data_IF_166321005744
#
_entry.id   IF_166321005744
#
_cell.length_a   1.000
_cell.length_b   1.000
_cell.length_c   1.000
_cell.angle_alpha   90.00
_cell.angle_beta   90.00
_cell.angle_gamma   90.00
#
_symmetry.space_group_name_H-M   'P 1'
#
loop_
_entity.id
_entity.type
_entity.pdbx_description
1 polymer ?
#
# COMPACT_ATOMS: atom_id res chain seq x y z
N UNK A 1 -78.40 18.30 0.16
CA UNK A 1 -77.31 18.92 -0.26
C UNK A 1 -76.52 18.26 0.08
N UNK A 2 -75.49 17.39 -0.68
CA UNK A 2 -74.60 16.65 0.29
C UNK A 2 -73.27 17.99 0.10
N UNK A 3 -72.56 17.95 0.41
CA UNK A 3 -70.82 18.65 0.94
C UNK A 3 -70.39 16.97 0.86
N UNK A 4 -69.75 17.09 -0.39
CA UNK A 4 -68.21 16.40 -0.32
C UNK A 4 -66.93 17.54 0.21
N UNK A 5 -66.50 16.96 1.10
CA UNK A 5 -64.77 17.32 1.09
C UNK A 5 -64.03 17.04 0.66
N UNK A 6 -63.24 17.25 0.00
CA UNK A 6 -61.92 17.25 -1.14
C UNK A 6 -60.78 16.29 -0.19
N UNK A 7 -60.73 14.90 -0.62
CA UNK A 7 -59.44 14.08 0.36
C UNK A 7 -58.65 14.19 -0.29
N UNK A 8 -58.02 15.27 -1.08
CA UNK A 8 -56.63 15.40 -2.43
C UNK A 8 -55.62 16.10 -1.16
N UNK A 9 -55.82 16.50 -0.19
CA UNK A 9 -54.75 17.07 0.26
C UNK A 9 -53.60 16.23 0.84
N UNK A 10 -54.06 14.89 1.20
CA UNK A 10 -53.04 14.60 1.83
C UNK A 10 -51.78 13.30 1.11
N UNK A 11 -52.41 13.22 -0.40
CA UNK A 11 -52.12 12.27 -0.94
C UNK A 11 -50.91 13.37 -2.13
N UNK A 12 -50.96 14.82 -2.31
CA UNK A 12 -50.84 15.70 -2.96
C UNK A 12 -48.92 15.91 -1.85
N UNK A 13 -49.10 16.06 -0.45
CA UNK A 13 -48.07 16.44 -0.02
C UNK A 13 -47.23 15.16 0.46
N UNK A 14 -47.36 13.77 -0.01
CA UNK A 14 -46.84 12.34 0.60
C UNK A 14 -46.05 12.74 -1.09
N UNK A 15 -46.44 13.28 -1.76
CA UNK A 15 -45.61 12.71 -3.29
C UNK A 15 -45.48 13.69 -3.28
N UNK A 16 -45.52 15.25 -3.00
CA UNK A 16 -44.10 16.22 -3.49
C UNK A 16 -43.09 16.02 -2.29
N UNK A 17 -43.11 15.67 -1.02
CA UNK A 17 -41.94 15.11 0.35
C UNK A 17 -41.48 13.73 -0.70
N UNK A 18 -41.74 12.68 -1.48
CA UNK A 18 -41.49 11.66 -1.69
C UNK A 18 -40.30 12.24 -3.25
N UNK A 19 -41.11 13.32 -3.74
CA UNK A 19 -40.06 13.77 -5.31
C UNK A 19 -39.46 14.04 -4.80
N UNK A 20 -39.48 15.45 -3.84
CA UNK A 20 -38.57 16.22 -3.00
C UNK A 20 -37.41 15.41 -2.71
N UNK A 21 -37.49 14.15 -1.74
CA UNK A 21 -36.63 13.20 -1.72
C UNK A 21 -35.62 12.80 -2.78
N UNK A 22 -36.70 12.10 -3.28
CA UNK A 22 -36.22 11.21 -4.88
C UNK A 22 -35.12 12.34 -5.89
N UNK A 23 -35.39 13.66 -5.61
CA UNK A 23 -34.96 15.32 -6.15
C UNK A 23 -33.99 15.05 -4.97
N UNK A 24 -33.69 15.41 -4.07
CA UNK A 24 -32.13 15.25 -3.60
C UNK A 24 -31.36 14.07 -4.06
N UNK A 25 -31.92 12.61 -3.92
CA UNK A 25 -31.25 11.66 -3.75
C UNK A 25 -30.47 12.01 -5.92
N UNK A 26 -31.66 12.72 -6.77
CA UNK A 26 -30.73 13.07 -7.85
C UNK A 26 -30.22 14.31 -8.00
N UNK A 27 -29.91 15.21 -7.33
CA UNK A 27 -28.94 16.45 -7.33
C UNK A 27 -27.75 15.37 -7.51
N UNK A 28 -27.18 15.23 -9.10
CA UNK A 28 -25.92 14.52 -9.33
C UNK A 28 -24.82 15.28 -8.74
N UNK A 29 -24.22 14.43 -8.16
CA UNK A 29 -23.33 14.58 -6.36
C UNK A 29 -22.02 15.31 -6.76
N UNK A 30 -22.23 16.51 -7.04
CA UNK A 30 -21.32 17.04 -8.06
C UNK A 30 -19.97 17.06 -6.56
N UNK A 31 -18.82 16.61 -6.98
CA UNK A 31 -17.75 16.87 -6.00
C UNK A 31 -16.47 17.79 -6.66
N UNK A 32 -16.28 18.38 -5.56
CA UNK A 32 -15.73 19.83 -5.90
C UNK A 32 -14.38 19.87 -4.84
N UNK A 33 -13.55 19.76 -5.41
CA UNK A 33 -12.06 19.50 -4.80
C UNK A 33 -11.72 21.29 -3.83
N UNK A 34 -12.08 21.86 -4.58
CA UNK A 34 -11.92 23.51 -4.06
C UNK A 34 -12.91 23.75 -3.23
N UNK A 35 -14.09 23.07 -2.69
CA UNK A 35 -14.99 23.48 -1.61
C UNK A 35 -14.38 22.69 -0.46
N UNK A 36 -12.97 22.21 0.28
CA UNK A 36 -12.42 21.86 1.03
C UNK A 36 -11.23 22.89 1.05
N UNK A 37 -10.97 23.62 2.39
CA UNK A 37 -10.30 24.56 3.00
C UNK A 37 -9.27 23.59 3.36
N UNK A 38 -9.02 22.41 3.58
CA UNK A 38 -8.01 21.54 4.69
C UNK A 38 -8.07 20.04 4.22
N UNK A 39 -6.80 19.42 4.42
CA UNK A 39 -6.27 17.65 4.05
C UNK A 39 -7.46 17.45 4.60
N UNK A 40 -7.99 17.51 6.01
CA UNK A 40 -8.66 17.02 7.03
C UNK A 40 -9.86 17.04 6.62
N UNK A 41 -10.19 18.03 6.14
CA UNK A 41 -11.74 18.03 5.38
C UNK A 41 -12.25 16.95 4.69
N UNK A 42 -11.03 16.73 3.08
CA UNK A 42 -10.98 15.90 1.98
C UNK A 42 -11.07 14.25 2.51
N UNK A 43 -10.20 14.56 3.70
CA UNK A 43 -10.11 13.00 4.17
C UNK A 43 -11.63 12.54 4.87
N UNK A 44 -12.48 13.72 5.54
CA UNK A 44 -13.53 13.25 6.16
C UNK A 44 -14.79 12.91 5.65
N UNK A 45 -14.30 13.73 4.29
CA UNK A 45 -15.64 13.74 2.91
C UNK A 45 -15.37 12.02 2.58
N UNK A 46 -14.30 12.11 2.04
CA UNK A 46 -13.92 10.17 1.23
C UNK A 46 -14.12 9.67 2.63
N UNK A 47 -14.22 9.07 3.79
CA UNK A 47 -14.31 8.56 4.99
C UNK A 47 -15.75 8.43 5.39
N UNK A 48 -16.52 9.52 4.87
CA UNK A 48 -17.95 9.13 4.82
C UNK A 48 -18.64 8.85 3.66
N UNK A 49 -18.43 8.74 2.49
CA UNK A 49 -18.59 7.84 1.57
C UNK A 49 -17.92 6.69 1.64
N UNK A 50 -16.97 6.06 2.19
CA UNK A 50 -16.51 4.73 2.27
C UNK A 50 -17.28 4.09 3.30
N UNK A 51 -17.67 4.81 4.42
CA UNK A 51 -18.45 4.22 5.19
C UNK A 51 -19.96 4.10 4.86
N UNK A 52 -20.24 5.14 4.35
CA UNK A 52 -22.03 4.95 3.72
C UNK A 52 -22.27 3.78 2.77
N UNK A 53 -21.18 3.74 1.58
CA UNK A 53 -20.66 2.40 1.27
C UNK A 53 -20.85 1.16 1.45
N UNK A 54 -19.93 1.29 2.83
CA UNK A 54 -19.37 0.12 3.28
C UNK A 54 -20.75 -0.68 4.55
N UNK A 55 -21.43 0.19 4.71
CA UNK A 55 -22.61 -0.09 5.53
C UNK A 55 -24.22 -0.98 4.77
N UNK A 56 -24.04 -0.58 3.65
CA UNK A 56 -24.69 -1.28 2.70
C UNK A 56 -23.94 -2.58 2.36
N UNK A 57 -25.02 -3.99 2.20
CA UNK A 57 -24.81 -5.05 2.16
C UNK A 57 -22.97 -5.62 2.98
N UNK A 58 -23.23 -5.07 3.92
CA UNK A 58 -22.03 -5.47 4.98
C UNK A 58 -21.39 -6.52 4.62
N UNK A 59 -19.32 -7.07 4.03
CA UNK A 59 -19.33 -7.97 3.91
C UNK A 59 -18.07 -8.05 4.73
N UNK A 60 -18.12 -8.64 5.61
CA UNK A 60 -16.37 -9.62 6.19
C UNK A 60 -16.21 -9.77 5.68
N UNK A 61 -14.58 -9.81 5.63
CA UNK A 61 -13.60 -10.21 4.96
C UNK A 61 -12.58 -9.33 4.61
N UNK A 62 -11.49 -9.50 5.79
CA UNK A 62 -10.84 -8.84 5.91
C UNK A 62 -9.60 -9.33 4.77
N UNK A 63 -8.89 -9.23 3.78
CA UNK A 63 -7.42 -9.24 3.76
C UNK A 63 -6.83 -9.41 4.34
N UNK A 64 -5.94 -10.39 4.46
CA UNK A 64 -4.01 -10.07 5.33
C UNK A 64 -3.29 -10.29 4.62
N UNK A 65 -2.35 -9.44 4.63
CA UNK A 65 -0.91 -9.26 4.03
C UNK A 65 -0.46 -10.92 4.39
N UNK A 66 0.02 -11.96 3.46
CA UNK A 66 0.54 -13.07 3.84
C UNK A 66 2.39 -12.55 3.65
N UNK A 67 3.12 -13.26 4.75
CA UNK A 67 4.47 -12.74 4.41
C UNK A 67 4.85 -14.02 4.27
N UNK A 68 6.09 -14.48 3.05
CA UNK A 68 6.79 -16.11 3.22
C UNK A 68 8.18 -15.67 3.22
N UNK A 69 8.86 -16.55 3.86
CA UNK A 69 9.89 -16.60 4.12
C UNK A 69 10.77 -17.91 3.13
N UNK A 70 11.09 -17.43 1.80
CA UNK A 70 11.91 -18.52 1.27
C UNK A 70 13.35 -18.88 0.73
N UNK A 71 13.71 -19.97 1.44
CA UNK A 71 14.95 -20.16 1.75
C UNK A 71 15.60 -21.36 0.86
N UNK A 72 16.95 -21.79 -0.03
CA UNK A 72 17.48 -23.31 -0.74
C UNK A 72 17.33 -24.37 0.35
N UNK A 73 17.18 -25.15 -0.20
CA UNK A 73 16.75 -26.64 0.51
C UNK A 73 18.00 -27.08 1.10
N UNK A 74 19.23 -26.84 0.61
CA UNK A 74 20.43 -26.72 1.53
C UNK A 74 20.87 -25.99 2.64
N UNK A 75 20.02 -24.99 3.12
CA UNK A 75 20.56 -24.37 3.94
C UNK A 75 19.60 -24.22 5.21
N UNK A 76 19.65 -23.88 6.08
CA UNK A 76 18.61 -23.26 7.20
C UNK A 76 18.27 -21.95 6.84
N UNK A 77 17.20 -21.20 7.26
CA UNK A 77 16.95 -20.16 6.93
C UNK A 77 17.94 -18.97 8.20
N UNK A 78 17.61 -17.56 7.78
CA UNK A 78 18.82 -17.01 7.93
C UNK A 78 18.43 -17.09 9.93
N UNK A 79 19.16 -16.59 10.48
CA UNK A 79 19.39 -16.62 11.88
C UNK A 79 19.05 -15.35 12.89
N UNK A 80 17.47 -15.75 13.50
CA UNK A 80 16.66 -15.22 13.86
C UNK A 80 15.52 -14.74 13.06
N UNK A 81 15.49 -14.93 11.79
CA UNK A 81 14.57 -14.58 11.41
C UNK A 81 13.36 -13.94 11.28
N UNK A 82 12.75 -15.25 12.36
CA UNK A 82 11.31 -15.25 12.84
C UNK A 82 10.94 -13.58 13.72
N UNK A 83 12.01 -13.41 14.20
CA UNK A 83 12.10 -12.16 15.30
C UNK A 83 12.38 -11.17 14.23
N UNK A 84 13.47 -11.07 13.78
CA UNK A 84 13.66 -9.96 12.79
C UNK A 84 12.77 -9.81 11.84
N UNK A 85 12.13 -10.38 11.06
CA UNK A 85 10.50 -10.08 10.41
C UNK A 85 9.54 -9.46 11.08
N UNK A 86 9.15 -10.13 12.14
CA UNK A 86 7.84 -9.55 13.12
C UNK A 86 8.33 -8.28 13.65
N UNK A 87 9.61 -7.96 13.60
CA UNK A 87 9.65 -6.11 14.47
C UNK A 87 9.67 -5.45 12.87
N UNK A 88 10.81 -5.70 12.09
CA UNK A 88 10.29 -5.04 10.79
C UNK A 88 8.75 -5.13 10.34
N UNK A 89 8.16 -5.93 10.15
CA UNK A 89 6.72 -5.72 9.19
C UNK A 89 5.82 -5.05 10.55
N UNK A 90 6.04 -4.88 12.09
CA UNK A 90 5.66 -4.18 12.97
C UNK A 90 5.97 -2.66 12.64
N UNK A 91 6.79 -2.72 12.59
CA UNK A 91 7.39 -1.22 12.17
C UNK A 91 7.21 -0.67 10.85
N UNK A 92 6.79 -1.52 9.80
CA UNK A 92 6.52 -1.02 8.51
C UNK A 92 4.61 -0.95 8.98
N UNK A 93 4.15 -1.85 9.29
CA UNK A 93 2.59 -1.55 9.64
C UNK A 93 2.09 -0.35 10.73
N UNK A 94 2.93 0.43 11.44
CA UNK A 94 3.12 1.39 12.28
C UNK A 94 3.18 2.66 11.50
N UNK A 95 4.45 2.65 10.43
CA UNK A 95 4.63 3.43 9.58
C UNK A 95 3.28 3.58 8.86
N UNK A 96 2.76 2.85 8.10
CA UNK A 96 1.47 2.81 7.71
C UNK A 96 0.29 3.95 8.55
N UNK A 97 0.43 3.43 9.64
CA UNK A 97 -0.77 3.55 10.55
C UNK A 97 -0.25 5.27 11.01
N UNK A 98 0.20 5.80 11.29
CA UNK A 98 0.69 7.04 11.81
C UNK A 98 0.74 7.63 10.46
N UNK A 99 0.97 7.94 9.11
CA UNK A 99 0.90 8.20 7.97
C UNK A 99 -0.77 8.96 7.85
N UNK A 100 -1.47 7.53 7.98
CA UNK A 100 -2.58 7.45 7.29
C UNK A 100 -3.36 8.63 8.28
N UNK A 101 -3.37 8.70 9.68
CA UNK A 101 -3.88 9.54 10.84
C UNK A 101 -2.85 10.78 10.67
N UNK A 102 -1.76 11.02 10.40
CA UNK A 102 -1.48 11.85 10.18
C UNK A 102 -2.18 12.97 8.97
N UNK A 103 -2.82 11.86 8.20
CA UNK A 103 -3.48 12.43 6.85
C UNK A 103 -4.71 12.35 6.95
N UNK A 104 -5.68 12.95 8.16
CA UNK A 104 -6.89 12.32 8.55
C UNK A 104 -8.21 11.54 8.48
N UNK A 105 -7.44 10.52 7.54
CA UNK A 105 -7.87 9.12 7.95
C UNK A 105 -8.33 8.38 8.85
N UNK A 106 -7.74 8.62 10.00
CA UNK A 106 -7.75 8.04 11.16
C UNK A 106 -6.73 6.81 11.15
N UNK A 107 -6.63 6.36 12.59
CA UNK A 107 -5.72 5.10 12.43
C UNK A 107 -5.63 4.12 11.86
N UNK A 108 -5.78 3.49 10.42
CA UNK A 108 -5.60 2.53 9.60
C UNK A 108 -4.63 1.64 10.15
N UNK A 109 -4.26 0.15 9.91
CA UNK A 109 -3.58 -0.45 9.74
C UNK A 109 -3.39 -0.99 9.10
N UNK A 110 -2.25 -1.36 8.23
CA UNK A 110 -2.41 -2.57 6.79
C UNK A 110 -2.95 -4.08 7.78
N UNK A 111 -3.38 -5.04 7.43
CA UNK A 111 -3.90 -5.94 7.41
C UNK A 111 -2.62 -7.13 7.96
N UNK A 112 -2.23 -7.05 8.70
CA UNK A 112 -1.28 -8.19 8.75
C UNK A 112 -1.60 -9.65 9.25
N UNK A 113 -0.98 -10.94 8.27
CA UNK A 113 -1.42 -11.90 8.55
C UNK A 113 -0.61 -12.50 10.14
N UNK A 114 -1.19 -12.41 11.47
CA UNK A 114 -0.74 -13.14 12.43
C UNK A 114 -1.34 -14.26 13.36
N UNK A 115 -0.32 -15.20 13.65
CA UNK A 115 -0.01 -15.99 14.82
C UNK A 115 0.01 -16.02 15.86
N UNK A 116 -0.70 -16.15 16.89
CA UNK A 116 -0.20 -15.92 18.71
C UNK A 116 0.24 -14.40 19.35
N UNK A 117 -0.72 -13.83 17.99
CA UNK A 117 0.19 -11.71 18.36
C UNK A 117 1.29 -11.95 17.66
N UNK A 118 1.66 -12.89 16.93
CA UNK A 118 3.14 -12.31 16.04
C UNK A 118 2.93 -12.40 14.84
N UNK A 119 3.56 -11.84 13.81
CA UNK A 119 3.65 -12.30 12.28
C UNK A 119 3.78 -13.82 12.09
N UNK A 120 2.71 -13.91 11.11
CA UNK A 120 2.92 -15.50 10.60
C UNK A 120 3.36 -15.54 9.28
N UNK A 121 5.29 -16.00 9.71
CA UNK A 121 6.01 -15.88 8.48
C UNK A 121 5.74 -17.50 7.82
N UNK A 122 5.24 -17.31 6.53
CA UNK A 122 5.35 -19.42 5.80
C UNK A 122 6.57 -19.26 5.32
N UNK A 123 6.88 -20.04 6.26
CA UNK A 123 8.49 -20.78 5.82
C UNK A 123 8.37 -22.03 4.46
N UNK A 124 9.12 -21.21 3.26
CA UNK A 124 8.89 -22.43 2.29
C UNK A 124 10.28 -22.77 1.33
N UNK A 125 10.46 -23.99 1.86
CA UNK A 125 11.85 -24.56 1.35
C UNK A 125 11.99 -24.62 0.11
N UNK A 126 13.10 -23.80 -1.31
CA UNK A 126 13.01 -23.73 -2.54
C UNK A 126 13.47 -25.43 -2.95
N UNK A 127 13.13 -25.72 -4.31
CA UNK A 127 13.77 -27.29 -4.48
C UNK A 127 15.30 -27.13 -4.69
N UNK A 128 15.69 -26.14 -5.29
CA UNK A 128 17.40 -26.00 -5.55
C UNK A 128 18.13 -25.68 -4.29
N UNK A 129 19.32 -25.88 -4.63
CA UNK A 129 21.01 -25.42 -3.62
C UNK A 129 21.29 -24.38 -4.03
N UNK A 130 21.83 -23.80 -2.60
CA UNK A 130 22.48 -22.13 -2.36
C UNK A 130 23.41 -22.05 -3.71
N UNK A 131 23.97 -22.96 -4.74
CA UNK A 131 24.81 -23.10 -5.79
C UNK A 131 24.88 -22.13 -7.10
N UNK A 132 23.80 -21.50 -7.03
CA UNK A 132 23.49 -20.05 -8.12
C UNK A 132 22.30 -20.61 -9.06
N UNK A 133 21.49 -21.28 -8.58
CA UNK A 133 20.43 -22.11 -8.80
C UNK A 133 19.14 -20.90 -8.65
N UNK A 134 19.16 -19.81 -7.58
CA UNK A 134 18.64 -18.80 -7.29
C UNK A 134 19.20 -17.08 -7.58
N UNK A 135 18.65 -16.42 -8.47
CA UNK A 135 19.70 -15.24 -8.27
C UNK A 135 18.46 -13.89 -8.56
N UNK A 136 18.94 -12.79 -8.66
CA UNK A 136 17.97 -11.52 -8.73
C UNK A 136 16.91 -12.07 -9.95
N UNK A 137 17.59 -12.72 -10.92
CA UNK A 137 16.31 -12.84 -12.07
C UNK A 137 15.14 -13.78 -11.80
N UNK A 138 15.28 -14.69 -10.46
CA UNK A 138 14.69 -16.11 -10.27
C UNK A 138 13.57 -15.47 -9.54
N UNK A 139 12.57 -14.44 -9.51
CA UNK A 139 11.48 -14.34 -9.07
C UNK A 139 10.27 -14.82 -9.42
N UNK A 140 10.25 -15.48 -10.79
CA UNK A 140 9.48 -16.18 -11.57
C UNK A 140 9.06 -17.61 -10.74
N UNK A 141 10.68 -18.37 -10.70
CA UNK A 141 10.71 -19.48 -10.09
C UNK A 141 10.42 -19.51 -8.68
N UNK A 142 10.85 -18.48 -7.80
CA UNK A 142 10.15 -18.65 -6.52
C UNK A 142 8.92 -18.40 -6.28
N UNK A 143 8.38 -17.93 -7.54
CA UNK A 143 6.67 -17.54 -6.76
C UNK A 143 6.13 -18.59 -7.58
N UNK A 144 6.51 -19.56 -8.54
CA UNK A 144 6.00 -21.43 -8.86
C UNK A 144 6.06 -22.19 -7.34
N UNK A 145 7.07 -21.84 -6.80
CA UNK A 145 7.58 -23.16 -5.61
C UNK A 145 6.92 -22.33 -4.52
N UNK A 146 6.67 -21.02 -4.37
CA UNK A 146 5.77 -20.43 -3.09
C UNK A 146 4.64 -20.63 -3.51
N UNK A 147 4.16 -20.49 -4.61
CA UNK A 147 2.54 -20.64 -5.10
C UNK A 147 2.15 -22.39 -5.20
N UNK A 148 2.85 -23.12 -4.36
CA UNK A 148 3.12 -24.83 -4.82
C UNK A 148 2.82 -24.74 -3.61
N UNK A 149 4.06 -24.26 -2.61
CA UNK A 149 3.50 -24.68 -1.24
C UNK A 149 2.42 -23.88 -0.24
N UNK A 150 1.86 -22.73 -0.89
CA UNK A 150 0.59 -22.41 -0.15
C UNK A 150 -0.25 -23.06 -0.52
N UNK A 151 -0.61 -23.85 -1.90
CA UNK A 151 -1.78 -23.92 -2.22
C UNK A 151 -2.22 -25.61 -1.21
N UNK A 152 -0.81 -26.05 -0.67
CA UNK A 152 -0.69 -27.21 0.33
C UNK A 152 -1.69 -27.19 1.24
N UNK A 153 -1.35 -25.83 1.66
CA UNK A 153 -1.79 -24.92 2.95
C UNK A 153 -3.28 -24.17 2.84
N UNK A 154 -4.00 -24.68 1.85
CA UNK A 154 -5.17 -24.20 1.43
C UNK A 154 -5.44 -22.66 0.84
N UNK A 155 -3.97 -21.67 0.81
CA UNK A 155 -3.67 -20.80 0.39
C UNK A 155 -3.55 -20.66 -1.74
N UNK A 156 -4.75 -19.48 -2.03
CA UNK A 156 -4.61 -19.13 -3.29
C UNK A 156 -3.66 -17.85 -3.72
N UNK A 157 -2.72 -18.11 -3.79
CA UNK A 157 -1.41 -17.22 -4.31
C UNK A 157 -2.02 -16.39 -5.18
N UNK A 158 -2.93 -16.84 -6.51
CA UNK A 158 -3.47 -15.59 -7.06
C UNK A 158 -4.16 -14.44 -6.74
N UNK A 159 -4.96 -14.78 -5.77
CA UNK A 159 -5.82 -13.94 -4.94
C UNK A 159 -5.46 -13.05 -3.92
N UNK A 160 -4.33 -13.03 -3.52
CA UNK A 160 -3.29 -12.63 -2.20
C UNK A 160 -2.81 -11.51 -2.55
N UNK A 161 -2.33 -10.61 -1.87
CA UNK A 161 -0.83 -9.73 -1.92
C UNK A 161 -0.22 -10.42 -0.91
N UNK A 162 1.50 -10.42 -1.65
CA UNK A 162 1.76 -11.64 -1.08
C UNK A 162 3.47 -10.79 -1.16
N UNK A 163 4.15 -10.65 0.32
CA UNK A 163 5.29 -10.25 0.24
C UNK A 163 5.97 -11.65 0.72
N UNK A 164 7.04 -12.02 -0.70
CA UNK A 164 7.96 -12.57 -0.41
C UNK A 164 9.78 -12.36 0.04
N UNK A 165 9.92 -12.68 0.98
CA UNK A 165 10.83 -12.36 1.76
C UNK A 165 12.26 -13.66 1.38
N UNK A 166 13.21 -13.12 0.54
CA UNK A 166 14.13 -14.28 0.06
C UNK A 166 15.52 -13.93 0.86
N UNK A 167 15.81 -15.33 1.54
CA UNK A 167 16.61 -15.69 2.37
C UNK A 167 17.96 -16.21 1.67
N UNK A 168 18.17 -15.38 0.79
CA UNK A 168 18.60 -15.37 -0.85
C UNK A 168 20.15 -14.33 -0.31
N UNK A 169 20.73 -14.88 0.87
CA UNK A 169 22.07 -13.99 0.68
C UNK A 169 23.25 -14.57 1.53
N UNK A 170 24.49 -14.26 1.08
CA UNK A 170 25.60 -14.42 2.00
C UNK A 170 26.26 -13.77 3.10
N UNK A 171 26.30 -14.41 4.32
CA UNK A 171 27.26 -13.45 4.86
C UNK A 171 28.73 -13.90 5.71
N UNK A 172 29.52 -13.33 5.61
CA UNK A 172 30.74 -13.71 6.00
C UNK A 172 31.87 -12.38 6.81
N UNK A 173 31.55 -12.69 8.08
CA UNK A 173 31.83 -11.27 8.91
C UNK A 173 30.77 -10.05 8.57
N UNK A 174 31.69 -8.86 8.32
CA UNK A 174 30.82 -7.83 7.29
C UNK A 174 30.95 -7.86 6.08
N UNK A 175 31.20 -8.85 4.94
CA UNK A 175 31.27 -8.96 3.38
C UNK A 175 29.43 -9.82 3.86
N UNK A 176 28.90 -9.11 3.01
CA UNK A 176 27.44 -9.62 2.73
C UNK A 176 27.55 -9.11 1.22
N UNK A 177 27.12 -10.64 0.56
CA UNK A 177 26.23 -11.08 -0.57
C UNK A 177 25.06 -10.63 -1.15
N UNK A 178 24.03 -10.04 -1.59
CA UNK A 178 22.82 -10.19 -1.81
C UNK A 178 22.37 -10.61 -2.94
N UNK A 179 21.74 -11.75 -3.69
CA UNK A 179 21.10 -12.29 -4.72
C UNK A 179 19.94 -12.44 -4.89
N UNK A 180 19.14 -12.20 -4.11
CA UNK A 180 17.28 -11.90 -3.76
C UNK A 180 17.31 -10.85 -4.85
N UNK A 181 15.45 -11.79 -5.96
CA UNK A 181 14.57 -10.69 -6.51
C UNK A 181 14.47 -9.24 -5.69
N UNK A 182 14.95 -7.97 -5.89
CA UNK A 182 13.72 -7.01 -5.18
C UNK A 182 13.10 -6.00 -6.37
N UNK A 183 11.93 -6.51 -6.39
CA UNK A 183 10.73 -5.49 -6.77
C UNK A 183 9.11 -5.98 -6.79
N UNK A 184 8.36 -5.02 -6.55
CA UNK A 184 7.39 -5.26 -6.33
C UNK A 184 6.16 -5.42 -8.14
N UNK A 185 5.21 -6.28 -8.17
CA UNK A 185 4.71 -6.45 -9.45
C UNK A 185 3.42 -7.37 -9.75
N UNK A 186 2.37 -7.00 -10.44
CA UNK A 186 1.21 -7.70 -10.68
C UNK A 186 -0.03 -6.92 -9.75
N UNK A 187 0.13 -5.94 -9.21
CA UNK A 187 -0.71 -5.44 -8.28
C UNK A 187 -1.94 -5.03 -8.90
N UNK A 188 -3.13 -5.27 -8.44
CA UNK A 188 -4.08 -4.40 -8.02
C UNK A 188 -4.91 -4.97 -6.77
N UNK A 189 -5.91 -4.31 -7.09
CA UNK A 189 -7.37 -4.50 -5.38
C UNK A 189 -7.04 -5.69 -4.43
N UNK A 190 -6.62 -6.49 -5.59
CA UNK A 190 -6.77 -8.32 -4.71
C UNK A 190 -5.66 -9.18 -4.61
N UNK A 191 -4.31 -8.08 -5.32
CA UNK A 191 -3.35 -9.08 -5.56
C UNK A 191 -2.00 -8.61 -5.81
N UNK A 192 -0.90 -8.52 -5.29
CA UNK A 192 0.38 -7.99 -5.37
C UNK A 192 1.35 -8.89 -5.14
N UNK A 193 2.39 -9.38 -5.92
CA UNK A 193 3.58 -9.96 -5.49
C UNK A 193 4.78 -8.94 -5.28
N UNK A 194 5.59 -9.18 -4.09
CA UNK A 194 6.59 -8.22 -3.53
C UNK A 194 7.51 -9.27 -3.51
N UNK A 195 9.28 -9.34 -4.08
CA UNK A 195 9.80 -9.83 -3.74
C UNK A 195 11.21 -8.73 -2.58
N UNK A 196 11.87 -9.22 -1.81
CA UNK A 196 12.52 -8.46 -0.89
C UNK A 196 13.74 -9.34 -0.86
N UNK A 197 14.65 -8.35 -0.21
CA UNK A 197 16.30 -9.86 0.35
C UNK A 197 15.90 -9.89 2.22
N UNK A 198 16.49 -10.51 2.25
CA UNK A 198 17.17 -10.83 3.85
C UNK A 198 18.46 -10.90 4.22
N UNK A 199 19.06 -10.83 5.19
CA UNK A 199 20.20 -11.31 5.40
C UNK A 199 20.54 -10.93 7.08
N UNK A 200 21.66 -11.53 7.63
CA UNK A 200 21.94 -11.43 8.83
C UNK A 200 22.39 -10.08 9.72
N UNK A 201 22.59 -9.45 8.78
CA UNK A 201 22.71 -7.70 8.83
C UNK A 201 21.58 -6.88 9.54
N UNK A 202 20.29 -7.57 8.75
CA UNK A 202 19.05 -6.80 8.62
C UNK A 202 18.19 -6.90 9.69
N UNK A 203 18.12 -5.38 10.39
CA UNK A 203 17.24 -5.77 11.59
C UNK A 203 16.59 -4.03 11.70
N UNK A 204 15.72 -4.08 12.42
CA UNK A 204 15.13 -2.35 12.84
C UNK A 204 16.01 -1.49 13.61
N UNK A 205 16.69 -2.61 14.93
CA UNK A 205 17.64 -1.41 15.41
C UNK A 205 18.78 -0.83 14.46
N UNK A 206 19.33 -1.60 13.42
CA UNK A 206 20.17 -0.95 12.36
C UNK A 206 19.81 0.10 11.99
N UNK A 207 18.39 0.61 11.28
CA UNK A 207 18.26 2.06 11.59
C UNK A 207 18.58 2.90 12.48
N UNK A 208 18.59 3.11 13.83
CA UNK A 208 18.80 3.87 14.86
C UNK A 208 20.53 4.37 14.40
N UNK A 209 20.92 4.90 15.21
CA UNK A 209 22.32 5.73 15.83
C UNK A 209 23.09 4.33 15.83
N UNK A 210 24.45 4.08 14.82
CA UNK A 210 25.28 3.41 15.63
C UNK A 210 26.63 3.63 15.79
N UNK A 211 26.53 3.26 17.28
CA UNK A 211 28.13 4.38 18.07
C UNK A 211 29.23 3.27 17.49
N UNK A 212 28.48 1.84 17.26
CA UNK A 212 30.04 1.19 16.32
C UNK A 212 30.62 1.80 15.32
N UNK A 213 30.36 2.46 14.21
CA UNK A 213 30.50 3.01 13.39
C UNK A 213 30.52 2.09 12.15
N UNK A 214 29.85 0.82 12.58
CA UNK A 214 29.83 -0.51 11.47
C UNK A 214 29.92 0.12 10.01
N UNK A 215 30.92 -0.58 9.00
CA UNK A 215 30.46 -0.50 7.95
C UNK A 215 30.99 -1.97 7.39
N UNK A 216 29.89 -2.34 6.51
CA UNK A 216 29.91 -3.62 5.55
C UNK A 216 30.25 -3.36 4.22
N UNK A 217 30.97 -4.24 3.80
CA UNK A 217 30.85 -4.64 2.24
C UNK A 217 30.03 -5.78 1.69
N UNK A 218 29.35 -4.66 0.77
CA UNK A 218 28.20 -5.21 0.23
C UNK A 218 28.34 -5.33 -1.35
N UNK A 219 27.71 -6.87 -1.59
CA UNK A 219 27.86 -7.23 -3.22
C UNK A 219 26.18 -7.82 -3.39
N UNK A 220 25.71 -6.39 -4.48
CA UNK A 220 24.71 -7.15 -4.95
C UNK A 220 25.11 -8.01 -6.67
N UNK A 221 24.60 -6.95 -7.68
CA UNK A 221 24.96 -7.47 -9.04
C UNK A 221 26.03 -6.64 -9.49
N UNK A 222 27.04 -6.00 -8.71
CA UNK A 222 28.15 -4.85 -8.94
C UNK A 222 28.85 -5.60 -8.18
N UNK A 223 30.54 -5.35 -8.08
CA UNK A 223 31.27 -5.35 -6.85
C UNK A 223 31.02 -5.16 -5.68
N UNK A 224 31.75 -4.92 -4.70
CA UNK A 224 31.91 -4.93 -3.42
C UNK A 224 32.10 -3.27 -2.90
N UNK A 225 30.91 -2.96 -2.35
CA UNK A 225 31.09 -1.26 -1.92
C UNK A 225 30.85 -1.65 -0.54
N UNK A 226 31.08 -0.28 0.07
CA UNK A 226 31.06 0.45 1.45
C UNK A 226 29.76 1.19 1.96
N UNK A 227 29.03 0.11 2.66
CA UNK A 227 27.95 0.66 3.52
C UNK A 227 27.92 0.92 4.53
N UNK A 228 27.47 1.91 5.18
CA UNK A 228 27.08 2.05 6.90
C UNK A 228 26.57 1.03 7.36
N UNK A 229 26.36 0.74 8.51
CA UNK A 229 25.20 -0.37 8.90
C UNK A 229 23.62 0.46 8.78
N UNK A 230 23.41 1.65 9.32
CA UNK A 230 22.21 2.35 8.67
C UNK A 230 21.84 2.51 7.09
N UNK A 231 22.72 2.34 6.27
CA UNK A 231 22.27 2.54 4.78
C UNK A 231 22.18 1.41 4.60
N UNK A 232 22.50 0.35 4.75
CA UNK A 232 22.67 -1.10 4.87
C UNK A 232 20.88 -1.24 4.74
N UNK A 233 20.59 -0.95 6.17
CA UNK A 233 19.23 -1.06 6.64
C UNK A 233 18.48 -0.41 6.17
N UNK A 234 18.51 1.30 6.12
CA UNK A 234 17.67 1.18 5.10
C UNK A 234 17.55 1.39 3.77
N UNK A 235 18.46 1.15 2.58
CA UNK A 235 18.32 0.37 1.97
C UNK A 235 17.54 -1.01 1.71
N UNK A 236 17.63 -1.93 2.55
CA UNK A 236 16.44 -3.08 2.18
C UNK A 236 15.38 -3.05 2.97
N UNK A 237 15.23 -2.38 4.19
CA UNK A 237 14.26 -1.60 5.03
C UNK A 237 13.08 -1.07 4.57
N UNK A 238 13.58 0.31 3.82
CA UNK A 238 13.03 0.69 3.45
C UNK A 238 12.77 0.73 1.69
N UNK A 239 13.56 -0.18 1.26
CA UNK A 239 13.29 -0.56 -0.11
C UNK A 239 12.28 -1.99 0.12
N UNK A 240 12.20 -2.95 1.23
CA UNK A 240 11.01 -3.30 1.57
C UNK A 240 9.47 -2.95 1.58
N UNK A 241 9.44 -1.86 2.12
CA UNK A 241 8.17 -1.04 2.03
C UNK A 241 7.88 -0.30 1.09
N UNK A 242 8.52 0.14 0.19
CA UNK A 242 8.42 0.57 -1.14
C UNK A 242 7.85 -0.61 -2.18
N UNK A 243 8.87 -1.83 -2.07
CA UNK A 243 7.67 -2.63 -3.19
C UNK A 243 6.78 -3.14 -2.03
N UNK A 244 6.87 -3.52 -1.34
CA UNK A 244 4.90 -3.43 -0.48
C UNK A 244 4.20 -2.92 -1.06
N UNK A 245 4.51 -1.14 -1.31
CA UNK A 245 4.09 -0.02 -1.33
C UNK A 245 3.35 -1.04 -3.11
N UNK A 246 4.40 -0.74 -3.82
CA UNK A 246 3.59 -1.49 -5.69
C UNK A 246 2.70 -2.97 -5.07
N UNK A 247 3.43 -3.53 -4.36
CA UNK A 247 2.01 -4.88 -3.89
C UNK A 247 0.94 -4.56 -3.18
N UNK A 248 0.18 -3.32 -2.72
CA UNK A 248 -0.43 -2.68 -2.60
C UNK A 248 -1.43 -1.69 -3.95
N UNK A 249 -0.62 -1.72 -4.71
CA UNK A 249 -0.95 -1.04 -6.58
C UNK A 249 -0.24 0.82 -6.06
N UNK A 250 0.61 0.79 -5.24
CA UNK A 250 0.97 2.23 -5.90
C UNK A 250 1.90 2.32 -6.41
N UNK A 251 1.81 3.06 -7.50
CA UNK A 251 2.48 3.61 -8.21
C UNK A 251 3.61 4.47 -7.56
N UNK A 252 4.35 4.62 -8.70
CA UNK A 252 5.51 5.75 -8.18
C UNK A 252 4.55 7.37 -8.52
N UNK A 253 5.19 8.05 -7.20
CA UNK A 253 5.01 9.30 -7.40
C UNK A 253 5.69 10.29 -6.59
N UNK A 254 6.07 11.82 -7.12
CA UNK A 254 6.42 12.59 -6.32
C UNK A 254 5.85 13.70 -5.25
N UNK A 255 6.37 13.71 -4.39
CA UNK A 255 5.63 14.96 -3.60
C UNK A 255 5.21 16.39 -4.25
N UNK A 256 4.47 16.65 -4.03
CA UNK A 256 4.24 17.90 -3.92
C UNK A 256 4.97 19.11 -3.45
N UNK A 257 5.58 20.46 -3.80
CA UNK A 257 5.97 20.88 -2.90
C UNK A 257 5.20 21.38 -1.84
N UNK A 258 4.47 21.24 -1.25
CA UNK A 258 3.74 21.46 0.04
C UNK A 258 4.06 19.92 0.67
N UNK A 259 3.89 19.16 -0.21
CA UNK A 259 4.21 17.77 0.82
C UNK A 259 5.56 17.62 1.32
N UNK A 260 6.43 18.07 0.04
CA UNK A 260 7.90 17.88 0.47
C UNK A 260 8.68 18.38 1.49
N UNK A 261 7.77 19.00 2.07
CA UNK A 261 7.96 19.75 3.69
C UNK A 261 8.21 19.07 4.78
N UNK A 262 7.64 17.45 4.36
CA UNK A 262 7.66 16.36 5.38
C UNK A 262 8.76 15.43 5.27
N UNK A 263 9.48 15.55 4.05
CA UNK A 263 10.64 14.54 3.86
C UNK A 263 10.30 13.80 2.19
N UNK A 264 10.55 13.04 1.92
CA UNK A 264 10.37 12.39 1.12
C UNK A 264 9.55 11.06 0.80
N UNK A 265 8.37 11.14 -0.41
CA UNK A 265 7.76 10.42 -0.72
C UNK A 265 7.80 9.12 -1.13
N UNK A 266 7.28 7.80 0.01
CA UNK A 266 7.56 6.78 0.25
C UNK A 266 7.88 5.84 -1.37
N UNK A 267 6.97 6.17 -1.92
CA UNK A 267 7.18 5.61 -3.61
C UNK A 267 7.47 6.82 -4.69
N UNK A 268 8.43 7.78 -4.36
CA UNK A 268 9.35 8.15 -4.73
C UNK A 268 10.68 7.62 -4.56
N UNK A 269 11.87 8.59 -4.10
CA UNK A 269 12.80 8.14 -3.53
C UNK A 269 12.96 7.93 -1.99
N UNK A 270 11.85 7.51 -1.52
CA UNK A 270 11.51 7.60 -0.17
C UNK A 270 12.07 6.04 0.83
N UNK A 271 11.75 5.35 -0.30
CA UNK A 271 12.96 4.05 0.28
C UNK A 271 14.54 4.58 0.55
N UNK A 272 15.16 4.98 0.06
CA UNK A 272 16.74 5.51 0.45
C UNK A 272 16.69 6.81 1.56
N UNK A 273 15.26 7.14 2.14
CA UNK A 273 15.04 7.78 2.80
C UNK A 273 13.93 7.76 4.69
N UNK A 274 14.40 5.94 4.51
CA UNK A 274 13.03 5.43 5.55
C UNK A 274 14.10 5.43 6.76
N UNK A 275 13.42 5.88 8.05
CA UNK A 275 13.42 6.39 9.12
C UNK A 275 14.86 7.22 9.55
N UNK A 276 15.19 7.66 8.29
CA UNK A 276 16.81 9.13 8.68
C UNK A 276 16.31 9.62 10.00
N UNK A 277 15.33 9.95 10.02
CA UNK A 277 14.78 11.00 11.11
C UNK A 277 14.76 10.24 12.71
N UNK A 278 15.38 8.86 12.84
CA UNK A 278 15.71 7.99 14.06
C UNK A 278 17.25 8.70 14.11
N UNK A 279 17.80 8.82 13.17
CA UNK A 279 19.33 9.41 13.11
C UNK A 279 19.96 11.20 12.70
N UNK A 280 18.35 11.79 12.70
CA UNK A 280 18.64 13.31 12.75
C UNK A 280 19.67 13.47 11.33
N UNK A 281 19.59 12.22 10.41
CA UNK A 281 20.32 12.74 9.04
C UNK A 281 18.78 12.96 8.03
N UNK A 282 17.65 13.27 8.37
CA UNK A 282 16.79 14.20 7.66
C UNK A 282 15.83 13.82 7.90
N UNK A 283 14.67 14.50 7.38
CA UNK A 283 12.61 14.11 8.04
C UNK A 283 12.43 12.65 7.68
N UNK A 284 13.04 11.85 7.13
CA UNK A 284 12.38 10.68 6.90
C UNK A 284 11.43 10.44 5.48
N UNK A 285 11.00 9.31 5.26
CA UNK A 285 9.81 8.90 4.31
C UNK A 285 8.62 9.58 4.88
N UNK A 286 7.50 9.70 4.12
CA UNK A 286 5.88 9.89 4.39
C UNK A 286 5.05 9.35 3.49
N UNK A 287 3.56 9.36 3.61
CA UNK A 287 2.97 9.05 2.82
C UNK A 287 2.46 9.85 2.30
N UNK A 288 1.94 10.13 0.49
CA UNK A 288 1.19 10.95 -0.03
C UNK A 288 -0.15 11.17 0.17
N UNK A 289 -1.02 11.95 0.51
CA UNK A 289 -2.63 11.96 -0.08
C UNK A 289 -2.45 10.95 -1.01
N UNK A 290 -2.51 11.13 -1.60
CA UNK A 290 -2.92 10.50 -3.57
C UNK A 290 -2.71 9.11 -3.12
N UNK A 291 -1.86 8.20 -2.45
CA UNK A 291 -1.26 7.06 -1.91
C UNK A 291 -2.57 6.83 -1.11
N UNK A 292 -2.59 7.48 0.42
CA UNK A 292 -3.44 7.25 1.44
C UNK A 292 -5.11 7.27 1.07
N UNK A 293 -5.24 7.79 -0.02
CA UNK A 293 -6.52 7.43 -0.63
C UNK A 293 -6.83 6.37 -1.18
N UNK A 294 -6.19 5.54 -2.33
CA UNK A 294 -5.52 4.04 -2.79
C UNK A 294 -6.07 3.24 -1.59
N UNK A 295 -4.56 3.64 -0.59
CA UNK A 295 -4.42 1.98 0.77
C UNK A 295 -5.91 2.38 1.21
N UNK A 296 -7.15 3.45 1.71
CA UNK A 296 -7.67 3.62 2.36
C UNK A 296 -9.34 3.16 2.15
N UNK A 297 -9.18 2.89 0.43
CA UNK A 297 -10.02 2.11 -0.45
C UNK A 297 -9.53 0.43 -0.29
N UNK A 298 -8.62 -0.18 -0.10
CA UNK A 298 -7.67 -1.05 -0.60
C UNK A 298 -8.63 -2.29 0.63
N UNK A 299 -8.43 -3.26 0.17
CA UNK A 299 -9.05 -4.73 1.26
C UNK A 299 -8.19 -4.80 2.33
N UNK A 300 -6.77 -4.62 2.32
CA UNK A 300 -5.81 -4.63 3.49
C UNK A 300 -6.02 -3.69 4.45
N UNK A 301 -6.77 -2.57 3.89
CA UNK A 301 -6.43 -1.50 5.04
C UNK A 301 -8.40 -1.06 5.35
N UNK A 302 -8.99 -1.08 3.79
CA UNK A 302 -10.45 -0.96 4.58
C UNK A 302 -11.39 -2.17 5.32
N UNK A 303 -10.83 -3.06 5.64
CA UNK A 303 -11.10 -4.32 6.61
C UNK A 303 -12.40 -4.94 6.11
N UNK A 304 -12.91 -4.81 4.34
CA UNK A 304 -13.72 -5.36 3.41
C UNK A 304 -13.07 -5.73 2.07
N UNK A 305 -13.84 -7.08 1.67
CA UNK A 305 -13.54 -6.73 -0.05
C UNK A 305 -14.88 -7.13 -0.86
N UNK A 306 -15.65 -6.16 -0.01
CA UNK A 306 -16.74 -6.25 -0.82
C UNK A 306 -16.71 -4.84 -2.51
N UNK A 307 -17.12 -5.93 -3.29
CA UNK A 307 -17.14 -5.87 -4.80
C UNK A 307 -15.36 -5.47 -5.35
N UNK A 308 -14.29 -5.97 -4.75
CA UNK A 308 -13.12 -6.14 -5.21
C UNK A 308 -12.82 -6.55 -5.71
N UNK A 309 -13.49 -8.36 -5.66
CA UNK A 309 -13.04 -8.57 -7.67
C UNK A 309 -13.84 -8.44 -8.61
N UNK A 310 -14.71 -7.35 -8.63
CA UNK A 310 -15.68 -6.81 -9.47
C UNK A 310 -14.69 -6.16 -10.52
N UNK A 311 -15.41 -5.83 -11.84
CA UNK A 311 -14.62 -5.08 -12.84
C UNK A 311 -15.01 -3.96 -12.76
N UNK A 312 -14.52 -3.06 -12.41
CA UNK A 312 -15.03 -1.16 -12.53
C UNK A 312 -15.41 -0.77 -13.97
N UNK A 313 -16.61 -0.60 -14.49
CA UNK A 313 -16.92 -0.02 -15.66
C UNK A 313 -16.77 1.42 -15.55
N UNK A 314 -16.00 2.41 -16.21
CA UNK A 314 -15.92 4.06 -15.55
C UNK A 314 -16.24 4.36 -17.07
N UNK A 315 -17.68 5.40 -17.18
CA UNK A 315 -17.67 5.99 -18.57
C UNK A 315 -17.52 7.49 -17.81
N UNK A 316 -16.38 8.02 -18.68
CA UNK A 316 -16.34 9.83 -18.48
C UNK A 316 -17.42 10.20 -19.58
N UNK A 317 -17.88 11.10 -19.40
CA UNK A 317 -19.39 11.83 -19.95
C UNK A 317 -18.26 13.68 -20.63
N UNK A 318 -17.75 14.00 -19.88
CA UNK A 318 -16.99 15.02 -20.51
C UNK A 318 -16.10 15.16 -19.59
N UNK A 319 -14.84 15.92 -19.76
CA UNK A 319 -13.76 16.56 -19.07
C UNK A 319 -12.92 17.66 -19.90
N UNK A 320 -12.74 18.43 -18.84
CA UNK A 320 -12.32 20.07 -19.48
C UNK A 320 -11.22 20.24 -18.36
N UNK A 321 -10.03 20.90 -18.77
CA UNK A 321 -9.02 20.74 -18.60
C UNK A 321 -8.38 22.28 -18.60
N UNK A 322 -8.85 23.66 -18.13
CA UNK A 322 -8.54 24.89 -18.47
C UNK A 322 -6.62 24.89 -17.13
N UNK A 323 -6.48 26.15 -17.61
CA UNK A 323 -5.20 26.52 -16.69
C UNK A 323 -5.38 27.91 -16.62
N UNK A 324 -5.29 28.45 -15.43
CA UNK A 324 -6.18 29.74 -15.06
C UNK A 324 -5.57 30.23 -13.81
N UNK A 325 -5.18 31.66 -13.58
CA UNK A 325 -4.31 31.73 -12.32
C UNK A 325 -3.73 30.72 -11.67
N UNK A 326 -2.39 30.38 -12.52
CA UNK A 326 -1.24 29.47 -11.90
C UNK A 326 -2.03 28.45 -11.50
N UNK A 327 -2.90 27.91 -11.90
CA UNK A 327 -3.91 26.58 -11.65
C UNK A 327 -4.53 26.02 -12.61
N UNK A 328 -4.38 24.69 -12.70
CA UNK A 328 -5.08 23.61 -13.43
C UNK A 328 -6.32 23.30 -12.91
N UNK A 329 -7.32 23.66 -13.74
CA UNK A 329 -8.63 23.11 -13.03
C UNK A 329 -9.32 21.82 -14.23
N UNK A 330 -9.55 20.99 -13.33
CA UNK A 330 -9.89 19.71 -14.32
C UNK A 330 -11.49 19.75 -13.58
N UNK A 331 -12.50 19.29 -14.83
CA UNK A 331 -13.70 19.83 -14.35
C UNK A 331 -14.28 18.43 -15.21
N UNK A 332 -14.78 17.54 -15.08
CA UNK A 332 -15.72 16.39 -15.11
C UNK A 332 -17.16 15.92 -14.85
N UNK A 333 -17.90 14.86 -15.70
CA UNK A 333 -18.71 14.25 -15.40
C UNK A 333 -18.57 12.98 -15.98
N UNK A 334 -18.58 12.03 -14.87
CA UNK A 334 -18.10 10.44 -14.80
C UNK A 334 -19.93 10.13 -14.27
N UNK A 335 -19.83 8.66 -14.64
CA UNK A 335 -20.65 7.34 -14.32
C UNK A 335 -19.59 6.23 -13.59
N UNK A 336 -19.95 5.38 -13.00
CA UNK A 336 -19.22 3.91 -12.29
C UNK A 336 -20.38 3.56 -11.69
N UNK A 337 -19.82 2.10 -11.96
CA UNK A 337 -21.10 1.14 -11.19
C UNK A 337 -20.44 0.42 -10.01
N UNK A 338 -19.22 0.70 -9.74
CA UNK A 338 -18.57 0.85 -7.93
C UNK A 338 -18.65 2.65 -7.79
N UNK A 339 -18.65 2.84 -6.38
CA UNK A 339 -18.89 4.69 -6.14
C UNK A 339 -17.43 5.23 -6.07
N UNK A 340 -17.52 6.39 -6.59
CA UNK A 340 -16.32 7.37 -6.66
C UNK A 340 -16.18 8.07 -5.55
N UNK A 341 -14.93 7.44 -4.65
CA UNK A 341 -14.67 8.53 -3.54
C UNK A 341 -14.14 9.65 -3.88
N UNK A 342 -12.88 9.86 -4.96
CA UNK A 342 -12.12 10.82 -4.90
C UNK A 342 -11.41 10.26 -6.66
N UNK A 343 -10.62 11.75 -6.94
CA UNK A 343 -10.01 11.41 -8.47
C UNK A 343 -8.80 11.93 -8.06
N UNK A 344 -7.95 11.11 -8.12
CA UNK A 344 -6.60 11.44 -7.77
C UNK A 344 -5.57 11.78 -9.99
N UNK A 345 -5.05 12.89 -9.64
CA UNK A 345 -4.16 13.53 -11.09
C UNK A 345 -2.78 13.30 -10.23
N UNK A 346 -2.39 12.91 -11.58
CA UNK A 346 -0.78 12.50 -11.90
C UNK A 346 -0.50 13.28 -12.97
N UNK A 347 0.52 14.07 -12.35
CA UNK A 347 1.02 15.98 -14.19
C UNK A 347 2.68 15.01 -13.60
N UNK A 348 2.97 14.16 -14.98
CA UNK A 348 4.21 13.50 -14.92
C UNK A 348 4.75 14.32 -16.43
N UNK A 349 5.99 14.91 -16.39
CA UNK A 349 6.09 15.38 -17.24
C UNK A 349 6.35 14.27 -18.41
N UNK A 350 6.69 14.46 -19.48
CA UNK A 350 7.39 13.86 -20.79
C UNK A 350 8.47 13.26 -20.17
N UNK A 351 8.87 11.44 -19.82
CA UNK A 351 9.93 11.43 -20.16
C UNK A 351 10.48 12.01 -21.26
N UNK A 352 11.85 12.72 -21.30
CA UNK A 352 12.65 13.20 -22.12
C UNK A 352 13.96 12.37 -22.07
#
# INVERSE_FOLDING_TARGET
MKNLIPVILPFLLLTLTQFAMEKRDNLEESFRWSDFDSQSQKAEYILKKIKKWQKQDHVDGSKKLRVVYFYPKDRKPLKNHLERWDRIMNDIQNFFSIEMERLGYGKSQLSLEKENGKLKLHEVIGKGNDDGTYSYKSGGKILGEVSQALKLKGINAKEETLLIVCGLSQTDGKKVKIYSPYYGMGANQNKGICFVADSDWLNIDGLRPDESKTTLQVKEHRDYEPFSLARFNTTYIGGTIHELGHGLSLPHNLATRVESEKGTALMGAGNYTYRQEWRKEGKGSFLTNAHAIRLIAHPLFSGTSKQAAQQSKLSIHSMNIEYINDSLHLKGRLSSNIPTVAMIAYNDGENK
#
